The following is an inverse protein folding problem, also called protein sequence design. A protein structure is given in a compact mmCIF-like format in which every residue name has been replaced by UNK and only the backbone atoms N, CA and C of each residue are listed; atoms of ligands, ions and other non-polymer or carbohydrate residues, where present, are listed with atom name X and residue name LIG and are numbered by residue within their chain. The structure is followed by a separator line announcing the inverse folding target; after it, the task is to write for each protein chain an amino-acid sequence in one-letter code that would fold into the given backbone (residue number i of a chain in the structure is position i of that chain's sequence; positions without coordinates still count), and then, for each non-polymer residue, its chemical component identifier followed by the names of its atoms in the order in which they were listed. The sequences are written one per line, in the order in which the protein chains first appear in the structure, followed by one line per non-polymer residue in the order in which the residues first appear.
data_IF_172282964716
#
_entry.id   IF_172282964716
#
_cell.length_a   1.000
_cell.length_b   1.000
_cell.length_c   1.000
_cell.angle_alpha   90.00
_cell.angle_beta   90.00
_cell.angle_gamma   90.00
#
_symmetry.space_group_name_H-M   'P 1'
#
loop_
_entity.id
_entity.type
_entity.pdbx_description
1 polymer ?
#
# COMPACT_ATOMS: atom_id res chain seq x y z
N UNK A 1 19.48 20.61 -79.47
CA UNK A 1 19.74 20.69 -77.45
C UNK A 1 20.89 20.85 -77.81
N UNK A 2 21.08 21.78 -76.72
CA UNK A 2 22.77 22.58 -76.48
C UNK A 2 22.30 23.29 -74.98
N UNK A 3 23.38 22.90 -74.07
CA UNK A 3 24.87 23.75 -73.96
C UNK A 3 25.15 23.14 -73.00
N UNK A 4 26.80 22.48 -72.93
CA UNK A 4 28.10 23.04 -72.27
C UNK A 4 28.23 22.96 -71.54
N UNK A 5 29.43 22.72 -70.80
CA UNK A 5 30.49 22.90 -69.65
C UNK A 5 30.54 24.41 -69.52
N UNK A 6 31.71 24.95 -68.72
CA UNK A 6 32.14 24.90 -67.59
C UNK A 6 32.33 25.86 -65.97
N UNK A 7 32.54 25.76 -65.31
CA UNK A 7 33.52 26.18 -64.16
C UNK A 7 33.77 27.38 -63.85
N UNK A 8 33.47 27.33 -62.25
CA UNK A 8 34.43 29.04 -61.66
C UNK A 8 33.63 29.61 -60.09
N UNK A 9 34.05 29.50 -59.24
CA UNK A 9 34.02 30.29 -57.94
C UNK A 9 33.17 30.42 -57.17
N UNK A 10 33.13 30.62 -55.30
CA UNK A 10 34.28 31.48 -55.28
C UNK A 10 33.30 31.99 -54.18
N UNK A 11 34.21 31.73 -52.39
CA UNK A 11 33.87 32.36 -51.71
C UNK A 11 32.02 33.05 -51.12
N UNK A 12 32.27 32.69 -50.03
CA UNK A 12 31.34 33.08 -49.08
C UNK A 12 31.05 32.20 -47.68
N UNK A 13 31.03 32.16 -46.51
CA UNK A 13 32.13 33.55 -45.76
C UNK A 13 32.31 32.23 -44.13
N UNK A 14 33.23 32.25 -44.01
CA UNK A 14 33.50 31.82 -42.26
C UNK A 14 33.01 32.68 -40.78
N UNK A 15 31.95 32.36 -40.46
CA UNK A 15 31.20 32.86 -39.31
C UNK A 15 31.31 32.02 -38.14
N UNK A 16 31.54 32.60 -36.72
CA UNK A 16 32.38 31.59 -35.83
C UNK A 16 31.41 30.81 -35.02
N UNK A 17 31.58 29.41 -34.66
CA UNK A 17 31.29 28.74 -33.96
C UNK A 17 30.63 29.22 -32.73
N UNK A 18 29.86 29.87 -32.40
CA UNK A 18 29.38 30.27 -30.97
C UNK A 18 29.24 28.73 -30.16
N UNK A 19 30.19 28.53 -29.25
CA UNK A 19 30.78 27.49 -28.25
C UNK A 19 30.21 28.03 -27.20
N UNK A 20 29.62 27.30 -25.93
CA UNK A 20 29.29 27.34 -24.50
C UNK A 20 28.40 28.53 -24.00
N UNK A 21 27.39 28.40 -23.46
CA UNK A 21 27.11 28.53 -22.10
C UNK A 21 25.35 27.78 -21.47
N UNK A 22 25.12 26.80 -21.90
CA UNK A 22 24.13 25.87 -21.26
C UNK A 22 24.15 26.00 -19.86
N UNK A 23 23.21 27.26 -19.29
CA UNK A 23 23.03 27.87 -17.54
C UNK A 23 22.44 26.36 -17.46
N UNK A 24 23.04 25.34 -17.15
CA UNK A 24 22.36 23.76 -16.19
C UNK A 24 22.10 24.86 -14.77
N UNK A 25 20.71 24.99 -14.72
CA UNK A 25 20.45 25.47 -13.47
C UNK A 25 20.23 24.63 -12.30
N UNK A 26 21.30 24.05 -11.63
CA UNK A 26 21.42 22.97 -10.81
C UNK A 26 19.59 23.62 -10.14
N UNK A 27 19.01 22.20 -9.94
CA UNK A 27 17.80 22.34 -9.41
C UNK A 27 18.40 22.13 -8.16
N UNK A 28 18.53 22.70 -7.47
CA UNK A 28 18.76 22.48 -5.41
C UNK A 28 16.98 21.89 -5.24
N UNK A 29 17.16 20.47 -5.35
CA UNK A 29 16.36 19.21 -4.51
C UNK A 29 16.49 19.92 -3.46
N UNK A 30 15.66 21.18 -2.22
CA UNK A 30 15.01 21.14 -1.86
C UNK A 30 13.81 21.66 -1.43
N UNK A 31 13.32 20.60 -2.25
CA UNK A 31 11.59 20.58 -1.64
C UNK A 31 12.00 19.81 -0.76
N UNK A 32 11.86 19.85 0.57
CA UNK A 32 10.96 19.26 1.65
C UNK A 32 10.26 19.31 1.53
N UNK A 33 8.92 18.60 1.29
CA UNK A 33 7.64 18.85 0.86
C UNK A 33 7.07 18.71 2.63
N UNK A 34 6.44 19.33 3.35
CA UNK A 34 6.21 19.38 4.49
C UNK A 34 5.25 17.93 4.81
N UNK A 35 5.57 16.84 5.63
CA UNK A 35 4.77 15.51 5.73
C UNK A 35 3.46 16.27 5.69
N UNK A 36 2.41 15.27 5.16
CA UNK A 36 1.47 15.65 4.38
C UNK A 36 0.77 15.90 6.45
N UNK A 37 0.01 16.56 6.30
CA UNK A 37 -0.48 17.65 7.45
C UNK A 37 -1.47 16.43 8.03
N UNK A 38 -0.95 15.46 9.00
CA UNK A 38 -1.34 14.29 9.81
C UNK A 38 -2.61 14.30 9.83
N UNK A 39 -3.55 13.03 8.96
CA UNK A 39 -5.17 13.71 9.29
C UNK A 39 -5.90 13.38 10.68
N UNK A 40 -6.69 13.95 11.51
CA UNK A 40 -7.09 13.88 12.88
C UNK A 40 -7.38 12.46 13.32
N UNK A 41 -7.05 12.03 14.03
CA UNK A 41 -7.43 10.30 14.59
C UNK A 41 -7.99 10.61 16.50
N UNK A 42 -9.12 9.99 16.19
CA UNK A 42 -10.09 10.10 17.59
C UNK A 42 -10.01 9.24 18.28
N UNK A 43 -9.66 9.32 19.48
CA UNK A 43 -9.26 7.68 20.18
C UNK A 43 -10.30 7.40 21.30
N UNK A 44 -10.68 6.38 21.44
CA UNK A 44 -11.78 6.10 22.61
C UNK A 44 -10.97 4.92 23.10
N UNK A 45 -11.65 4.41 24.30
CA UNK A 45 -11.33 3.26 25.17
C UNK A 45 -12.35 2.36 25.27
N UNK A 46 -12.41 1.03 25.19
CA UNK A 46 -13.08 -0.01 24.81
C UNK A 46 -14.41 0.28 26.59
N UNK A 47 -15.52 0.57 26.24
CA UNK A 47 -16.58 0.63 27.45
C UNK A 47 -16.71 1.98 27.84
N UNK A 48 -15.73 2.84 27.02
CA UNK A 48 -15.26 3.94 28.00
C UNK A 48 -16.31 4.91 27.67
N UNK A 49 -15.97 6.06 27.68
CA UNK A 49 -16.63 7.53 27.70
C UNK A 49 -17.02 8.02 26.49
N UNK A 50 -18.37 8.44 26.08
CA UNK A 50 -18.26 9.00 24.77
C UNK A 50 -17.33 9.86 24.08
N UNK A 51 -16.56 10.08 22.77
CA UNK A 51 -15.85 11.27 22.71
C UNK A 51 -16.91 11.97 21.18
N UNK A 52 -15.98 13.28 21.63
CA UNK A 52 -16.86 14.54 21.12
C UNK A 52 -15.88 14.42 19.90
N UNK A 53 -16.69 14.72 18.91
CA UNK A 53 -16.37 14.85 17.30
C UNK A 53 -16.75 16.29 17.27
N UNK A 54 -15.74 17.52 16.99
CA UNK A 54 -16.12 18.46 16.79
C UNK A 54 -16.44 18.49 15.30
N UNK A 55 -17.66 19.02 14.52
CA UNK A 55 -17.85 19.11 13.51
C UNK A 55 -16.92 20.09 12.68
N UNK A 56 -16.20 20.68 13.15
CA UNK A 56 -14.96 21.64 12.28
C UNK A 56 -13.70 20.90 11.40
N UNK A 57 -13.78 19.41 12.16
CA UNK A 57 -13.05 18.42 11.82
C UNK A 57 -13.45 18.02 9.89
N UNK A 58 -14.60 18.30 10.05
CA UNK A 58 -15.77 17.62 8.74
C UNK A 58 -16.17 18.17 7.94
N UNK A 59 -16.56 19.61 8.33
CA UNK A 59 -16.94 20.77 7.66
C UNK A 59 -15.73 21.80 6.94
N UNK A 60 -16.10 22.33 5.96
CA UNK A 60 -15.01 23.48 5.12
C UNK A 60 -15.63 24.98 6.31
N UNK A 61 -14.44 25.48 5.89
CA UNK A 61 -14.40 27.06 6.96
C UNK A 61 -16.38 27.57 6.48
N UNK A 62 -16.72 27.75 5.44
CA UNK A 62 -17.46 28.78 4.88
C UNK A 62 -19.27 27.67 4.75
N UNK A 63 -19.83 28.67 5.67
CA UNK A 63 -21.21 27.99 6.31
C UNK A 63 -22.26 28.82 5.21
N UNK A 64 -22.94 27.55 4.34
CA UNK A 64 -24.33 28.12 3.15
C UNK A 64 -25.52 28.04 4.13
N UNK A 65 -25.75 26.47 4.80
CA UNK A 65 -27.49 26.59 4.99
C UNK A 65 -26.59 25.21 6.41
N UNK A 66 -28.41 25.06 7.14
CA UNK A 66 -28.18 24.62 8.46
C UNK A 66 -27.94 23.33 8.50
N UNK A 67 -27.42 22.49 9.64
CA UNK A 67 -26.82 21.82 10.16
C UNK A 67 -27.64 19.93 9.68
N UNK A 68 -28.81 20.02 9.71
CA UNK A 68 -29.07 19.25 9.98
C UNK A 68 -29.37 18.17 9.14
N UNK A 69 -28.98 18.59 7.41
CA UNK A 69 -28.35 17.99 6.18
C UNK A 69 -27.21 17.20 6.12
N UNK A 70 -26.33 17.86 6.73
CA UNK A 70 -24.92 17.51 6.84
C UNK A 70 -24.68 16.91 8.15
N UNK A 71 -25.48 16.40 9.15
CA UNK A 71 -25.35 15.33 10.24
C UNK A 71 -25.71 14.15 9.92
N UNK A 72 -27.04 14.43 9.32
CA UNK A 72 -27.57 13.12 8.46
C UNK A 72 -26.93 12.69 7.51
N UNK A 73 -26.11 13.50 6.59
CA UNK A 73 -25.41 12.76 5.28
C UNK A 73 -23.94 12.07 6.44
N UNK A 74 -23.44 12.94 7.29
CA UNK A 74 -22.15 12.20 8.07
C UNK A 74 -22.70 10.64 8.99
N UNK A 75 -23.55 10.98 9.41
CA UNK A 75 -24.37 9.73 10.21
C UNK A 75 -24.74 8.57 9.09
N UNK A 76 -24.96 9.11 8.03
CA UNK A 76 -25.26 8.07 6.84
C UNK A 76 -24.18 7.14 6.17
N UNK A 77 -23.20 8.03 5.96
CA UNK A 77 -21.81 7.78 5.18
C UNK A 77 -20.58 7.03 6.41
N UNK A 78 -20.98 7.11 8.00
CA UNK A 78 -20.19 6.63 8.53
C UNK A 78 -20.38 5.66 10.06
N UNK A 79 -21.95 5.52 9.46
CA UNK A 79 -22.27 4.48 10.56
C UNK A 79 -22.14 2.82 10.01
N UNK A 80 -22.29 2.39 9.00
CA UNK A 80 -21.24 1.39 8.66
C UNK A 80 -19.93 0.59 9.03
N UNK A 81 -18.85 1.78 9.13
CA UNK A 81 -17.92 2.15 9.85
C UNK A 81 -18.15 2.12 11.37
N UNK A 82 -18.41 2.50 11.95
CA UNK A 82 -19.05 2.71 13.47
C UNK A 82 -20.06 1.39 13.79
N UNK A 83 -20.81 0.94 13.33
CA UNK A 83 -21.43 -0.37 13.61
C UNK A 83 -20.34 -1.66 13.72
N UNK A 84 -19.34 -1.20 12.47
CA UNK A 84 -18.40 -2.52 12.42
C UNK A 84 -17.68 -2.66 14.42
N UNK A 85 -17.34 -1.04 14.83
CA UNK A 85 -16.98 -1.13 16.41
C UNK A 85 -17.87 -1.57 17.48
N UNK A 86 -19.48 -1.72 16.92
CA UNK A 86 -20.36 -1.55 17.63
C UNK A 86 -20.60 -0.11 18.54
N UNK A 87 -19.89 1.23 18.01
CA UNK A 87 -20.17 2.40 18.40
C UNK A 87 -21.07 3.13 17.81
N UNK A 88 -22.09 3.92 19.05
CA UNK A 88 -22.92 4.45 18.73
C UNK A 88 -22.99 5.98 18.86
N UNK A 89 -23.49 6.70 17.72
CA UNK A 89 -23.57 7.73 17.83
C UNK A 89 -24.93 8.54 18.03
N UNK A 90 -24.81 9.68 18.66
CA UNK A 90 -25.41 10.80 19.69
C UNK A 90 -25.35 12.05 19.40
N UNK A 91 -26.31 12.76 18.63
CA UNK A 91 -26.41 14.19 18.34
C UNK A 91 -26.76 15.10 19.66
N UNK A 92 -26.08 15.37 20.48
CA UNK A 92 -26.28 16.52 21.17
C UNK A 92 -26.17 17.98 20.85
N UNK A 93 -27.38 18.64 21.10
CA UNK A 93 -27.34 20.77 21.14
C UNK A 93 -26.09 20.84 21.97
N UNK A 94 -25.40 21.66 21.63
CA UNK A 94 -24.70 22.88 21.98
C UNK A 94 -24.87 23.96 22.29
N UNK A 95 -24.23 24.99 23.07
CA UNK A 95 -24.63 26.40 22.72
C UNK A 95 -23.90 27.11 21.50
N UNK A 96 -22.75 25.99 21.27
CA UNK A 96 -21.81 26.92 19.82
C UNK A 96 -22.28 25.87 18.71
N UNK A 97 -23.30 25.08 18.75
CA UNK A 97 -23.64 24.17 17.82
C UNK A 97 -23.69 23.04 17.95
N UNK A 98 -24.76 21.60 16.94
CA UNK A 98 -24.28 20.67 17.60
C UNK A 98 -23.57 19.94 17.61
N UNK A 99 -23.18 19.21 18.52
CA UNK A 99 -21.91 17.69 18.73
C UNK A 99 -22.14 16.53 18.36
N UNK A 100 -21.62 16.13 17.91
CA UNK A 100 -21.84 14.49 17.10
C UNK A 100 -20.59 13.63 18.87
N UNK A 101 -21.41 13.14 19.55
CA UNK A 101 -20.86 11.99 20.44
C UNK A 101 -20.99 10.95 20.11
N UNK A 102 -19.06 9.97 19.90
CA UNK A 102 -19.25 8.87 19.61
C UNK A 102 -19.00 7.68 20.42
N UNK A 103 -20.01 7.10 21.29
CA UNK A 103 -20.14 5.88 22.43
C UNK A 103 -19.40 4.74 21.63
N UNK A 104 -18.12 4.46 22.69
CA UNK A 104 -17.54 3.19 22.18
C UNK A 104 -18.14 2.18 22.57
N UNK A 105 -18.38 0.87 21.45
CA UNK A 105 -18.88 -0.67 21.95
C UNK A 105 -17.58 -1.12 22.47
N UNK A 106 -18.35 -2.34 22.56
CA UNK A 106 -16.67 -3.41 22.98
C UNK A 106 -16.34 -3.68 22.53
N UNK A 107 -15.77 -3.40 20.99
CA UNK A 107 -15.01 -3.62 20.44
C UNK A 107 -14.35 -3.26 20.20
N UNK A 108 -12.57 -3.50 20.02
CA UNK A 108 -11.56 -2.40 19.77
C UNK A 108 -11.09 -2.50 18.49
N UNK A 109 -10.51 -1.95 17.94
CA UNK A 109 -10.44 -1.93 16.49
C UNK A 109 -10.18 -0.12 15.91
N UNK A 110 -9.96 -0.15 14.42
CA UNK A 110 -10.45 1.47 13.68
C UNK A 110 -10.32 1.23 12.92
N UNK A 111 -11.05 2.74 12.39
CA UNK A 111 -12.38 2.82 11.25
C UNK A 111 -11.93 4.52 10.48
N UNK A 112 -12.08 4.43 9.39
CA UNK A 112 -11.78 5.75 8.74
C UNK A 112 -13.06 6.60 8.99
N UNK A 113 -12.76 7.47 9.56
CA UNK A 113 -14.21 8.63 9.51
C UNK A 113 -13.98 9.88 7.55
N UNK A 114 -15.69 9.53 7.20
CA UNK A 114 -15.18 10.16 5.98
C UNK A 114 -16.06 11.75 6.01
N UNK A 115 -16.03 12.43 5.37
CA UNK A 115 -16.37 14.02 5.31
C UNK A 115 -17.77 13.57 4.57
N UNK A 116 -19.08 14.50 5.21
CA UNK A 116 -20.24 13.88 4.68
C UNK A 116 -20.10 14.81 3.25
N UNK A 117 -19.53 15.87 2.84
CA UNK A 117 -19.57 16.51 1.78
C UNK A 117 -18.41 16.28 0.47
N UNK A 118 -17.29 15.21 1.04
CA UNK A 118 -16.64 14.87 -0.23
C UNK A 118 -16.41 13.17 -0.27
N UNK A 119 -16.74 12.53 1.02
CA UNK A 119 -16.49 11.27 0.96
C UNK A 119 -15.16 11.02 1.67
N UNK A 120 -14.63 12.11 1.05
CA UNK A 120 -13.30 11.26 0.85
C UNK A 120 -12.87 11.15 2.96
N UNK A 121 -12.04 10.73 3.55
CA UNK A 121 -11.22 9.82 4.69
C UNK A 121 -10.96 10.97 5.28
N UNK A 122 -11.35 11.90 6.23
CA UNK A 122 -10.86 13.24 6.84
C UNK A 122 -10.16 12.75 8.16
N UNK A 123 -10.56 11.89 8.70
CA UNK A 123 -10.47 11.27 10.12
C UNK A 123 -10.00 10.07 10.22
N UNK A 124 -9.60 9.28 11.55
CA UNK A 124 -9.57 8.19 12.12
C UNK A 124 -10.62 7.83 12.98
N UNK A 125 -11.01 7.06 13.69
CA UNK A 125 -11.77 6.85 15.05
C UNK A 125 -10.69 5.17 15.21
N UNK A 126 -10.45 5.17 16.95
CA UNK A 126 -9.69 4.07 17.10
C UNK A 126 -10.61 3.79 18.27
N UNK A 127 -10.77 2.74 18.83
CA UNK A 127 -10.97 2.12 20.18
C UNK A 127 -9.98 1.78 20.19
N UNK A 128 -9.19 1.90 21.13
CA UNK A 128 -8.18 0.99 22.23
C UNK A 128 -8.76 0.21 23.23
N UNK A 129 -7.67 -0.49 24.28
CA UNK A 129 -8.23 -2.15 24.92
C UNK A 129 -8.18 -1.18 26.18
N UNK A 130 -9.13 -1.62 26.98
CA UNK A 130 -8.90 -0.91 28.45
C UNK A 130 -7.22 -1.37 29.03
N UNK A 131 -7.49 -2.80 28.79
CA UNK A 131 -6.10 -3.61 29.28
C UNK A 131 -4.75 -3.11 28.65
N UNK A 132 -4.58 -2.47 27.72
CA UNK A 132 -3.93 -1.90 27.18
C UNK A 132 -3.73 -3.60 26.12
N UNK A 133 -2.68 -3.08 24.66
CA UNK A 133 -2.28 -3.40 24.01
C UNK A 133 -1.81 -4.77 24.01
N UNK A 134 -0.55 -5.27 25.23
CA UNK A 134 0.39 -6.25 25.65
C UNK A 134 -0.51 -6.88 26.51
N UNK A 135 -1.62 -6.45 27.51
CA UNK A 135 -2.77 -7.90 27.42
C UNK A 135 -3.33 -8.28 27.04
N UNK A 136 -3.67 -7.92 25.74
CA UNK A 136 -4.24 -8.49 24.83
C UNK A 136 -3.80 -9.69 24.15
N UNK A 137 -2.46 -9.31 23.85
CA UNK A 137 -1.69 -10.00 23.08
C UNK A 137 -1.33 -11.51 23.73
N UNK A 138 -1.63 -11.16 25.42
CA UNK A 138 -1.16 -12.87 26.28
C UNK A 138 -2.54 -13.52 26.14
N UNK A 139 -3.64 -13.11 26.41
CA UNK A 139 -5.01 -13.44 26.33
C UNK A 139 -5.33 -14.12 24.90
N UNK A 140 -4.76 -13.50 23.67
CA UNK A 140 -4.59 -14.30 22.42
C UNK A 140 -3.99 -15.42 22.17
N UNK A 141 -2.74 -15.07 23.03
CA UNK A 141 -2.03 -16.41 22.88
C UNK A 141 -2.70 -17.75 23.75
N UNK A 142 -3.18 -17.89 24.48
CA UNK A 142 -3.69 -18.71 25.63
C UNK A 142 -4.98 -19.19 24.96
N UNK A 143 -6.13 -18.17 24.49
CA UNK A 143 -6.93 -18.63 24.00
C UNK A 143 -6.64 -19.20 22.67
N UNK A 144 -5.91 -19.69 22.10
CA UNK A 144 -5.42 -19.86 20.96
C UNK A 144 -5.95 -18.86 19.57
N UNK A 145 -6.15 -17.72 19.97
CA UNK A 145 -6.29 -16.80 18.91
C UNK A 145 -8.13 -17.01 18.40
N UNK A 146 -8.58 -17.45 19.15
CA UNK A 146 -10.02 -17.94 19.02
C UNK A 146 -10.83 -16.53 18.39
N UNK A 147 -10.53 -15.41 18.93
CA UNK A 147 -11.03 -14.26 18.94
C UNK A 147 -10.08 -13.02 17.88
N UNK A 148 -9.30 -13.35 17.19
CA UNK A 148 -8.29 -13.05 16.39
C UNK A 148 -8.69 -11.57 15.34
N UNK A 149 -8.34 -10.99 15.49
CA UNK A 149 -8.10 -9.53 14.84
C UNK A 149 -8.69 -10.02 13.40
N UNK A 150 -9.71 -8.68 12.86
CA UNK A 150 -10.26 -9.12 11.19
C UNK A 150 -9.96 -7.68 10.52
N UNK A 151 -9.53 -7.83 9.39
CA UNK A 151 -9.36 -6.42 8.43
C UNK A 151 -11.02 -6.11 7.52
N UNK A 152 -11.74 -5.24 8.29
CA UNK A 152 -12.70 -4.71 7.32
C UNK A 152 -12.58 -4.16 5.75
N UNK A 153 -13.28 -4.11 5.18
CA UNK A 153 -13.15 -3.85 3.72
C UNK A 153 -13.46 -2.39 3.46
N UNK A 154 -12.50 -1.86 4.28
CA UNK A 154 -12.69 -0.37 4.85
C UNK A 154 -11.54 0.79 4.13
N UNK A 155 -11.40 1.82 3.97
CA UNK A 155 -10.21 2.47 3.42
C UNK A 155 -9.11 2.48 4.97
N UNK A 156 -7.71 2.98 4.38
CA UNK A 156 -6.74 3.15 5.86
C UNK A 156 -7.43 3.95 6.28
N UNK A 157 -6.47 3.94 7.94
CA UNK A 157 -7.57 4.98 8.80
C UNK A 157 -6.10 5.32 8.85
N UNK A 158 -6.28 7.25 8.76
CA UNK A 158 -5.35 7.84 9.05
C UNK A 158 -4.56 7.69 10.41
N UNK A 159 -3.18 7.43 10.13
CA UNK A 159 -2.45 7.32 11.76
C UNK A 159 -3.01 6.63 12.06
N UNK A 160 -3.49 5.88 12.30
CA UNK A 160 -3.75 4.36 12.73
C UNK A 160 -2.68 3.43 13.05
N UNK A 161 -1.29 3.04 12.05
CA UNK A 161 -0.19 2.56 11.78
C UNK A 161 0.88 2.79 13.39
N UNK A 162 0.59 4.02 14.06
CA UNK A 162 1.69 4.25 15.17
C UNK A 162 0.78 3.79 16.62
N UNK A 163 -0.90 3.62 16.27
CA UNK A 163 -1.31 3.44 17.60
C UNK A 163 -1.74 1.89 17.69
N UNK A 164 -1.89 1.14 16.67
CA UNK A 164 -2.10 -0.11 16.64
C UNK A 164 -0.81 -0.77 16.31
N UNK A 165 -0.49 -1.79 17.46
CA UNK A 165 0.70 -2.72 17.69
C UNK A 165 0.94 -3.28 16.15
N UNK A 166 2.17 -3.58 15.27
CA UNK A 166 2.67 -3.97 14.41
C UNK A 166 1.67 -5.78 14.37
N UNK A 167 1.90 -6.11 15.42
CA UNK A 167 1.29 -7.77 15.63
C UNK A 167 0.03 -7.94 16.10
N UNK A 168 -0.55 -7.09 16.19
CA UNK A 168 -2.18 -7.28 16.03
C UNK A 168 -2.63 -7.83 14.67
N UNK A 169 -2.16 -6.85 12.99
CA UNK A 169 -1.80 -6.64 12.16
C UNK A 169 -1.36 -7.90 11.29
N UNK A 170 0.00 -8.20 12.15
CA UNK A 170 0.64 -9.78 11.63
C UNK A 170 -0.29 -10.75 11.28
N UNK A 171 -1.25 -11.30 12.65
CA UNK A 171 -2.19 -12.49 12.69
C UNK A 171 -2.92 -12.68 11.36
N UNK A 172 -3.55 -11.51 11.03
CA UNK A 172 -4.49 -11.91 9.89
C UNK A 172 -3.99 -12.40 8.68
N UNK A 173 -2.78 -11.21 8.51
CA UNK A 173 -2.12 -11.54 7.12
C UNK A 173 -1.41 -13.16 7.31
N UNK A 174 -1.02 -13.60 8.09
CA UNK A 174 -0.15 -14.42 8.23
C UNK A 174 -1.22 -15.97 7.98
N UNK A 175 -2.33 -15.66 8.45
CA UNK A 175 -3.37 -16.52 8.72
C UNK A 175 -3.91 -16.77 6.60
N UNK A 176 -4.00 -15.02 6.39
CA UNK A 176 -4.47 -15.03 5.08
C UNK A 176 -3.23 -15.37 3.73
N UNK A 177 -1.56 -15.38 4.13
CA UNK A 177 -0.92 -16.07 3.52
C UNK A 177 -0.41 -17.34 3.55
N UNK A 178 -1.10 -18.04 4.66
CA UNK A 178 -0.63 -19.75 4.65
C UNK A 178 -2.31 -20.41 3.99
N UNK A 179 -3.06 -19.75 3.80
CA UNK A 179 -3.97 -20.03 3.00
C UNK A 179 -3.83 -19.53 1.51
N UNK A 180 -3.39 -18.94 1.16
CA UNK A 180 -2.71 -18.66 -0.05
C UNK A 180 -1.71 -19.43 -0.67
N UNK A 181 -0.76 -19.68 0.25
CA UNK A 181 0.46 -20.52 -0.13
C UNK A 181 -0.37 -22.43 -0.13
N UNK A 182 -1.51 -22.69 0.78
CA UNK A 182 -2.16 -24.08 0.51
C UNK A 182 -2.93 -23.91 -0.97
N UNK A 183 -3.51 -22.85 -1.11
CA UNK A 183 -4.41 -22.68 -2.55
C UNK A 183 -3.21 -22.54 -4.07
N UNK A 184 -1.73 -22.38 -3.50
CA UNK A 184 -1.02 -22.38 -4.65
C UNK A 184 -1.13 -23.37 -5.64
N UNK A 185 -1.62 -23.36 -6.77
CA UNK A 185 -1.73 -24.13 -7.94
C UNK A 185 -0.36 -24.23 -8.38
N UNK A 186 0.26 -25.48 -8.81
CA UNK A 186 1.51 -25.80 -9.60
C UNK A 186 0.81 -25.33 -11.26
N UNK A 187 1.92 -24.32 -11.51
CA UNK A 187 2.22 -24.17 -13.52
C UNK A 187 3.57 -24.59 -13.83
N UNK A 188 3.52 -25.06 -14.83
CA UNK A 188 4.30 -25.46 -16.07
C UNK A 188 4.78 -23.57 -16.39
N UNK A 189 6.19 -23.67 -15.99
CA UNK A 189 7.44 -22.72 -16.33
C UNK A 189 8.10 -22.92 -17.59
N UNK A 190 8.38 -22.33 -18.38
CA UNK A 190 9.49 -22.25 -19.50
C UNK A 190 10.75 -21.92 -18.32
N UNK A 191 11.89 -22.98 -18.27
CA UNK A 191 13.17 -23.42 -17.59
C UNK A 191 13.84 -23.17 -18.40
N UNK A 192 15.48 -22.41 -18.28
CA UNK A 192 16.87 -22.67 -19.45
C UNK A 192 17.66 -22.73 -18.20
N UNK A 193 18.28 -24.07 -17.83
CA UNK A 193 19.13 -24.66 -16.88
C UNK A 193 20.36 -25.50 -18.21
N UNK A 194 21.30 -25.42 -17.48
CA UNK A 194 22.26 -26.29 -18.10
C UNK A 194 22.85 -27.75 -17.25
N UNK A 195 22.40 -28.74 -18.00
CA UNK A 195 21.99 -30.21 -17.30
C UNK A 195 23.58 -31.11 -18.22
N UNK A 196 23.17 -32.00 -17.17
CA UNK A 196 24.29 -33.28 -17.80
C UNK A 196 23.26 -34.28 -18.53
N UNK A 197 21.94 -34.19 -18.77
CA UNK A 197 21.23 -34.95 -19.86
C UNK A 197 19.99 -34.25 -19.97
N UNK A 198 19.88 -34.58 -21.43
CA UNK A 198 18.79 -33.43 -22.41
C UNK A 198 17.43 -33.86 -21.62
N UNK A 199 16.67 -32.48 -21.37
CA UNK A 199 15.77 -32.59 -21.06
C UNK A 199 14.94 -31.31 -21.68
N UNK A 200 13.54 -31.79 -22.29
CA UNK A 200 12.81 -30.40 -23.18
C UNK A 200 13.84 -30.68 -24.14
N UNK A 201 13.97 -28.78 -25.00
CA UNK A 201 14.49 -28.63 -25.93
C UNK A 201 16.41 -28.67 -25.46
N UNK A 202 17.13 -28.63 -26.40
CA UNK A 202 18.19 -28.33 -26.28
C UNK A 202 18.53 -26.77 -27.30
N UNK A 203 19.15 -25.91 -26.71
CA UNK A 203 19.46 -24.54 -27.14
C UNK A 203 21.20 -24.83 -27.74
N UNK A 204 20.77 -25.03 -29.19
CA UNK A 204 21.76 -25.79 -29.68
C UNK A 204 23.05 -24.38 -30.31
N UNK A 205 22.38 -22.81 -29.99
CA UNK A 205 23.47 -21.94 -30.76
C UNK A 205 24.28 -21.80 -29.05
N UNK A 206 23.29 -21.87 -28.05
CA UNK A 206 24.38 -22.03 -27.15
C UNK A 206 25.20 -22.42 -26.68
N UNK A 207 24.75 -24.56 -27.23
CA UNK A 207 26.06 -25.55 -26.91
C UNK A 207 26.90 -25.10 -27.66
N UNK A 208 26.84 -25.14 -28.74
CA UNK A 208 27.86 -25.03 -30.05
C UNK A 208 28.62 -23.90 -29.36
N UNK A 209 28.01 -22.42 -28.75
CA UNK A 209 29.64 -21.66 -28.67
C UNK A 209 29.93 -21.78 -27.07
N UNK A 210 29.30 -22.25 -26.26
CA UNK A 210 29.98 -22.24 -24.79
C UNK A 210 30.43 -23.50 -24.29
N UNK A 211 29.58 -24.60 -24.55
CA UNK A 211 29.53 -26.19 -23.86
C UNK A 211 30.90 -26.44 -24.87
N UNK A 212 30.45 -26.67 -26.81
CA UNK A 212 31.09 -27.77 -27.45
C UNK A 212 32.70 -26.88 -27.44
N UNK A 213 33.14 -26.02 -27.88
CA UNK A 213 34.10 -25.74 -27.93
C UNK A 213 35.21 -25.11 -26.94
N UNK A 214 34.29 -25.00 -25.54
CA UNK A 214 35.02 -25.13 -24.25
C UNK A 214 35.70 -26.61 -23.38
N UNK A 215 35.24 -27.77 -24.37
CA UNK A 215 35.41 -28.99 -23.97
C UNK A 215 34.58 -29.65 -23.09
N UNK A 216 33.20 -29.35 -22.54
CA UNK A 216 31.83 -29.42 -22.07
C UNK A 216 30.70 -30.31 -22.49
N UNK A 217 31.44 -31.55 -23.27
CA UNK A 217 30.51 -32.30 -23.64
C UNK A 217 29.31 -32.77 -23.04
N UNK A 218 29.21 -33.26 -22.11
CA UNK A 218 28.07 -33.40 -21.22
C UNK A 218 27.42 -32.00 -20.70
N UNK A 219 27.46 -30.84 -20.81
CA UNK A 219 27.11 -29.61 -20.15
C UNK A 219 25.75 -29.18 -21.41
N UNK A 220 24.84 -29.64 -21.40
CA UNK A 220 23.88 -29.01 -22.87
C UNK A 220 23.25 -28.09 -21.67
N UNK A 221 22.82 -26.90 -22.74
CA UNK A 221 21.76 -25.79 -22.29
C UNK A 221 20.98 -26.39 -22.49
N UNK A 222 19.69 -26.40 -22.17
CA UNK A 222 18.27 -27.08 -22.01
C UNK A 222 17.38 -25.65 -21.97
N UNK A 223 16.14 -25.98 -22.25
CA UNK A 223 14.77 -25.10 -22.07
C UNK A 223 13.63 -26.12 -21.83
N UNK A 224 13.42 -26.29 -21.03
CA UNK A 224 12.41 -27.28 -20.74
C UNK A 224 11.01 -26.68 -19.69
N UNK A 225 9.47 -27.36 -19.83
CA UNK A 225 8.59 -26.76 -19.24
C UNK A 225 9.01 -27.75 -17.71
N UNK A 226 9.33 -26.89 -16.77
CA UNK A 226 8.94 -27.08 -15.54
C UNK A 226 7.80 -26.90 -14.76
N UNK A 227 7.52 -28.05 -14.11
CA UNK A 227 5.97 -27.67 -12.74
C UNK A 227 6.79 -27.32 -11.76
N UNK A 228 6.16 -26.00 -11.51
CA UNK A 228 6.72 -25.68 -9.94
C UNK A 228 5.31 -24.77 -9.80
N UNK A 229 5.50 -24.16 -8.11
CA UNK A 229 4.91 -23.25 -7.85
C UNK A 229 5.71 -21.97 -8.14
N UNK A 230 4.94 -20.68 -8.02
CA UNK A 230 5.46 -19.21 -8.23
C UNK A 230 6.80 -19.31 -7.44
N UNK A 231 7.64 -18.74 -7.87
CA UNK A 231 8.99 -18.77 -7.17
C UNK A 231 8.96 -17.45 -6.64
N UNK A 232 8.57 -16.18 -7.30
CA UNK A 232 8.11 -14.70 -6.90
C UNK A 232 7.85 -14.98 -5.75
N UNK A 233 6.26 -15.76 -5.84
CA UNK A 233 5.25 -15.38 -4.62
C UNK A 233 6.00 -16.16 -3.73
N UNK A 234 6.64 -17.38 -3.59
CA UNK A 234 6.97 -18.11 -2.58
C UNK A 234 8.01 -17.37 -2.18
N UNK A 235 9.14 -16.53 -3.06
CA UNK A 235 10.24 -15.66 -2.38
C UNK A 235 9.84 -14.64 -1.52
N UNK A 236 8.62 -14.07 -2.02
CA UNK A 236 7.96 -12.29 -1.07
C UNK A 236 7.34 -13.57 -0.09
N UNK A 237 6.49 -14.44 0.22
CA UNK A 237 6.39 -14.94 1.23
C UNK A 237 7.06 -15.34 2.04
N UNK A 238 8.20 -15.82 1.47
CA UNK A 238 9.47 -16.63 2.70
C UNK A 238 9.99 -15.47 2.99
N UNK A 239 10.20 -14.03 2.40
CA UNK A 239 10.57 -12.79 2.96
C UNK A 239 9.81 -12.40 3.97
N UNK A 240 8.45 -12.13 3.61
CA UNK A 240 7.67 -11.65 5.29
C UNK A 240 7.61 -12.00 6.10
N UNK A 241 7.42 -13.86 6.04
CA UNK A 241 7.47 -14.52 6.89
C UNK A 241 8.98 -14.64 7.58
N UNK A 242 10.31 -14.57 7.20
CA UNK A 242 11.76 -14.34 7.75
C UNK A 242 11.43 -13.00 8.49
N UNK A 243 10.94 -11.96 8.05
CA UNK A 243 10.77 -10.58 8.70
C UNK A 243 9.93 -10.37 9.75
N UNK A 244 8.54 -11.14 9.61
CA UNK A 244 8.10 -10.80 10.97
C UNK A 244 8.53 -11.82 11.92
N UNK A 245 8.93 -13.19 11.95
CA UNK A 245 10.28 -13.81 12.78
C UNK A 245 11.23 -12.92 13.37
N UNK A 246 11.58 -11.74 12.39
CA UNK A 246 13.03 -11.25 13.38
C UNK A 246 12.63 -10.29 14.17
N UNK A 247 10.97 -9.50 14.07
CA UNK A 247 10.73 -8.46 14.78
C UNK A 247 10.01 -8.91 16.08
#
# INVERSE_FOLDING_TARGET
MVASEPRAGGRRSKGPRRSTAGKRRRATATGWSPAPAQRRLHRAIDGGPPVSLAFQDFLPARRETGWGSYIDAFLRMNQPALDALGARVEVVGSPDGPLVRVVPGTRVGAVPLRSPQTGHVTAGFIVTPRFRWAGIGRVLMETGWAAAPDFLDLPMVPGSGREVPPWVLAGPVLSRLQSLLHSMRRGYREEEAVLRRPRGRIIWPEYLARSLVRGRWERLPCRFPDLGHDPRLRRHARWVLERVRAD
#
